data_IF_585685209999
#
_entry.id   IF_585685209999
#
_cell.length_a   1.000
_cell.length_b   1.000
_cell.length_c   1.000
_cell.angle_alpha   90.00
_cell.angle_beta   90.00
_cell.angle_gamma   90.00
#
_symmetry.space_group_name_H-M   'P 1'
#
loop_
_entity.id
_entity.type
_entity.pdbx_description
1 polymer ?
#
# COMPACT_ATOMS: atom_id res chain seq x y z
N UNK A 1 4.95 12.95 4.03
CA UNK A 1 4.73 11.87 2.69
C UNK A 1 4.65 10.74 3.37
N UNK A 2 4.17 8.73 2.35
CA UNK A 2 3.81 7.85 2.90
C UNK A 2 5.43 7.19 3.33
N UNK A 3 5.04 6.82 4.18
CA UNK A 3 6.36 5.45 4.56
C UNK A 3 7.07 4.71 3.76
N UNK A 4 5.71 4.38 2.59
CA UNK A 4 6.01 3.59 1.51
C UNK A 4 6.89 4.62 0.17
N UNK A 5 6.55 5.84 0.35
CA UNK A 5 7.51 6.47 -0.68
C UNK A 5 9.29 6.90 -0.55
N UNK A 6 10.02 6.82 1.10
CA UNK A 6 10.59 6.51 1.27
C UNK A 6 11.75 4.80 1.48
N UNK A 7 10.26 3.85 1.28
CA UNK A 7 11.19 2.48 0.93
C UNK A 7 11.53 2.59 -0.39
N UNK A 8 10.48 2.99 -1.29
CA UNK A 8 10.41 2.89 -2.99
C UNK A 8 11.47 3.67 -3.34
N UNK A 9 11.80 4.60 -3.12
CA UNK A 9 12.90 5.72 -3.21
C UNK A 9 14.61 4.76 -2.80
N UNK A 10 14.58 3.87 -1.58
CA UNK A 10 15.56 3.51 -1.64
C UNK A 10 15.69 2.22 -2.43
N UNK A 11 14.61 1.66 -2.81
CA UNK A 11 14.74 0.03 -3.83
C UNK A 11 15.00 1.10 -5.31
N UNK A 12 14.77 2.21 -5.57
CA UNK A 12 14.72 2.53 -6.67
C UNK A 12 16.02 2.76 -7.43
N UNK A 13 16.85 3.66 -6.32
CA UNK A 13 18.37 3.40 -6.47
C UNK A 13 19.21 2.40 -6.16
N UNK A 14 18.68 1.68 -5.57
CA UNK A 14 19.60 0.11 -5.28
C UNK A 14 19.51 -0.71 -5.48
N UNK A 15 18.34 -0.86 -6.33
CA UNK A 15 18.11 -2.34 -7.74
C UNK A 15 18.46 -1.93 -8.80
N UNK A 16 18.89 -2.95 -9.26
CA UNK A 16 19.70 -2.90 -10.76
C UNK A 16 19.48 -4.14 -11.98
N UNK A 17 19.10 -3.72 -12.67
CA UNK A 17 18.44 -4.69 -14.28
C UNK A 17 20.49 -4.47 -15.35
N UNK A 18 20.80 -5.41 -15.27
CA UNK A 18 21.83 -5.96 -15.97
C UNK A 18 23.00 -5.54 -15.50
N UNK A 19 23.29 -5.15 -14.41
CA UNK A 19 24.44 -4.23 -13.61
C UNK A 19 24.15 -3.15 -13.97
N UNK A 20 23.34 -2.35 -14.78
CA UNK A 20 22.98 -1.16 -14.25
C UNK A 20 22.14 -0.24 -13.37
N UNK A 21 21.79 1.00 -13.01
CA UNK A 21 20.90 1.51 -11.80
C UNK A 21 19.31 1.62 -12.50
N UNK A 22 17.76 1.78 -11.52
CA UNK A 22 16.48 1.53 -12.39
C UNK A 22 16.91 2.67 -13.05
N UNK A 23 17.41 3.91 -13.02
CA UNK A 23 17.23 5.21 -13.32
C UNK A 23 17.68 5.22 -14.90
N UNK A 24 18.31 4.30 -15.24
CA UNK A 24 18.82 4.58 -16.84
C UNK A 24 17.67 4.01 -17.65
N UNK A 25 16.83 3.18 -17.05
CA UNK A 25 15.57 2.56 -17.22
C UNK A 25 13.68 3.17 -16.98
N UNK A 26 13.67 3.92 -16.24
CA UNK A 26 12.66 4.36 -15.64
C UNK A 26 12.87 5.77 -15.17
N UNK A 27 11.98 6.36 -14.79
CA UNK A 27 11.72 7.95 -14.07
C UNK A 27 11.22 7.67 -12.65
N UNK A 28 11.44 8.09 -11.88
CA UNK A 28 10.93 8.10 -10.51
C UNK A 28 9.93 9.29 -10.64
N UNK A 29 8.44 8.56 -10.13
CA UNK A 29 7.42 9.76 -10.06
C UNK A 29 6.90 10.16 -8.68
N UNK A 30 6.58 10.85 -8.23
CA UNK A 30 5.68 10.46 -7.08
C UNK A 30 4.72 11.51 -7.22
N UNK A 31 2.93 10.79 -7.05
CA UNK A 31 2.20 11.14 -7.32
C UNK A 31 1.48 12.27 -6.24
N UNK A 32 1.75 12.31 -5.19
CA UNK A 32 2.01 13.50 -3.72
C UNK A 32 0.80 12.98 -3.81
N UNK A 33 -0.67 12.34 -3.91
CA UNK A 33 -1.76 11.71 -3.55
C UNK A 33 -2.64 10.38 -4.28
N UNK A 34 -2.94 9.89 -3.24
CA UNK A 34 -3.99 8.08 -3.64
C UNK A 34 -4.48 8.33 -4.70
N UNK A 35 -5.44 9.71 -4.79
CA UNK A 35 -5.92 10.25 -6.08
C UNK A 35 -5.36 10.18 -7.26
N UNK A 36 -4.05 10.79 -7.28
CA UNK A 36 -3.18 11.07 -8.40
C UNK A 36 -2.54 9.37 -8.97
N UNK A 37 -2.27 8.91 -8.19
CA UNK A 37 -1.46 7.35 -7.96
C UNK A 37 -2.61 6.64 -8.77
N UNK A 38 -3.48 6.58 -8.21
CA UNK A 38 -4.96 5.84 -9.31
C UNK A 38 -4.88 6.19 -10.51
N UNK A 39 -5.02 7.54 -11.05
CA UNK A 39 -4.99 8.04 -11.89
C UNK A 39 -4.34 7.90 -12.94
N UNK A 40 -2.90 8.03 -12.24
CA UNK A 40 -1.53 7.84 -13.59
C UNK A 40 -1.73 6.00 -13.64
N UNK A 41 -1.57 5.33 -12.84
CA UNK A 41 -2.08 3.78 -12.79
C UNK A 41 -3.06 3.47 -13.87
N UNK A 42 -4.87 4.14 -13.80
CA UNK A 42 -5.84 4.12 -14.63
C UNK A 42 -4.76 4.46 -16.14
N UNK A 43 -4.63 5.53 -15.90
CA UNK A 43 -4.44 6.40 -17.67
C UNK A 43 -3.35 5.44 -18.09
N UNK A 44 -2.41 4.98 -17.26
CA UNK A 44 -1.23 3.98 -18.30
C UNK A 44 -1.67 2.99 -18.65
N UNK A 45 -2.65 1.90 -17.95
CA UNK A 45 -3.39 0.75 -18.55
C UNK A 45 -4.26 1.21 -19.52
N UNK A 46 -5.34 2.08 -19.45
CA UNK A 46 -6.35 2.83 -20.50
C UNK A 46 -6.11 2.70 -22.05
N UNK A 47 -4.46 3.41 -22.11
CA UNK A 47 -3.65 3.79 -23.16
C UNK A 47 -3.12 2.34 -23.47
N UNK A 48 -2.99 1.12 -22.63
CA UNK A 48 -1.66 0.46 -23.11
C UNK A 48 -0.41 0.83 -22.91
N UNK A 49 -0.03 1.49 -22.04
CA UNK A 49 1.30 2.41 -21.74
C UNK A 49 1.60 1.26 -20.76
N UNK A 50 3.17 0.91 -20.64
CA UNK A 50 3.78 0.34 -19.45
C UNK A 50 3.87 1.08 -18.32
N UNK A 51 3.50 0.50 -17.42
CA UNK A 51 3.66 1.57 -15.76
C UNK A 51 4.20 0.11 -14.81
N UNK A 52 5.19 1.09 -14.01
CA UNK A 52 5.30 0.02 -12.49
C UNK A 52 5.27 0.96 -11.71
N UNK A 53 3.94 0.24 -10.73
CA UNK A 53 3.82 1.51 -9.48
C UNK A 53 4.01 0.64 -8.11
N UNK A 54 4.12 1.10 -7.03
CA UNK A 54 4.14 1.21 -6.06
C UNK A 54 2.38 0.77 -5.47
N UNK A 55 2.11 0.06 -5.33
CA UNK A 55 0.45 -0.60 -4.63
C UNK A 55 0.26 -1.50 -3.47
N UNK A 56 -0.79 -1.26 -2.57
CA UNK A 56 -0.68 -2.24 -1.96
C UNK A 56 -2.23 -2.74 -1.66
N UNK A 57 -2.28 -4.01 -1.16
CA UNK A 57 -3.97 -4.77 -0.47
C UNK A 57 -4.46 -4.45 1.01
N UNK A 58 -5.50 -4.34 0.92
CA UNK A 58 -7.27 -4.18 0.09
C UNK A 58 -6.86 -2.81 -0.82
N UNK A 59 -7.25 -3.00 -1.30
CA UNK A 59 -8.18 -1.51 -2.37
C UNK A 59 -8.56 -2.14 -3.46
N UNK A 60 -9.11 -1.07 -4.15
CA UNK A 60 -10.10 -1.39 -4.78
C UNK A 60 -10.00 -1.36 -6.72
N UNK A 61 -8.70 -0.98 -6.64
CA UNK A 61 -8.23 -0.82 -7.93
C UNK A 61 -7.14 -2.35 -8.70
N UNK A 62 -7.05 -3.11 -7.56
CA UNK A 62 -6.26 -4.32 -7.75
C UNK A 62 -7.70 -5.27 -8.23
N UNK A 63 -8.93 -5.21 -7.75
CA UNK A 63 -9.62 -5.88 -8.16
C UNK A 63 -10.26 -5.41 -9.39
N UNK A 64 -10.08 -4.10 -9.95
CA UNK A 64 -10.46 -3.45 -11.26
C UNK A 64 -9.53 -4.26 -12.60
N UNK A 65 -7.89 -3.87 -12.09
CA UNK A 65 -6.92 -3.81 -13.18
C UNK A 65 -5.89 -5.62 -13.46
N UNK A 66 -5.90 -5.81 -14.42
CA UNK A 66 -5.11 -7.05 -14.47
C UNK A 66 -3.47 -6.62 -14.07
N UNK A 67 -3.34 -6.99 -12.65
CA UNK A 67 -2.05 -6.00 -12.05
C UNK A 67 -0.96 -7.38 -11.59
N UNK A 68 0.52 -7.51 -12.02
CA UNK A 68 1.56 -8.66 -11.49
C UNK A 68 2.31 -7.89 -10.41
N UNK A 69 2.24 -8.31 -9.71
CA UNK A 69 3.24 -8.41 -8.32
C UNK A 69 4.65 -8.59 -8.86
N UNK A 70 5.57 -7.65 -8.85
CA UNK A 70 6.84 -7.84 -9.37
C UNK A 70 7.47 -8.71 -8.13
N UNK A 71 8.32 -9.77 -8.33
CA UNK A 71 9.22 -10.42 -7.42
C UNK A 71 10.19 -9.53 -6.89
N UNK A 72 10.68 -9.79 -5.47
CA UNK A 72 11.86 -9.21 -4.95
C UNK A 72 12.43 -10.44 -4.04
N UNK A 73 13.88 -10.59 -3.90
CA UNK A 73 14.08 -11.12 -2.58
C UNK A 73 13.03 -11.55 -1.40
N UNK A 74 13.27 -12.39 -0.94
CA UNK A 74 12.65 -12.73 -0.21
C UNK A 74 12.37 -11.86 1.11
N UNK A 75 11.15 -12.21 2.12
CA UNK A 75 11.89 -10.97 3.02
C UNK A 75 12.87 -11.16 4.46
N UNK A 76 13.75 -10.42 4.32
CA UNK A 76 15.35 -10.28 5.14
C UNK A 76 14.87 -9.61 6.36
N UNK A 77 14.43 -9.19 7.97
CA UNK A 77 14.56 -8.35 8.58
C UNK A 77 15.82 -7.20 8.46
N UNK A 78 17.03 -8.07 8.33
CA UNK A 78 18.43 -7.22 8.35
C UNK A 78 18.24 -6.33 6.97
N UNK A 79 17.80 -7.17 5.96
CA UNK A 79 18.17 -6.00 4.82
C UNK A 79 16.64 -5.18 4.74
N UNK A 80 15.72 -5.42 4.84
CA UNK A 80 14.66 -4.99 5.39
C UNK A 80 14.83 -3.61 6.55
N UNK A 81 15.51 -3.26 7.13
CA UNK A 81 16.07 -2.51 8.35
C UNK A 81 17.40 -1.76 7.59
N UNK A 82 17.85 -2.24 7.10
CA UNK A 82 19.46 -1.54 6.16
C UNK A 82 18.99 -0.76 5.17
N UNK A 83 18.42 -1.76 4.35
CA UNK A 83 18.33 -1.04 2.97
C UNK A 83 16.92 -1.15 2.16
N UNK A 84 16.29 -1.94 2.50
CA UNK A 84 15.29 -2.16 2.04
C UNK A 84 15.30 -3.14 0.51
N UNK A 85 16.02 -3.74 0.31
CA UNK A 85 16.42 -4.52 -0.90
C UNK A 85 15.77 -5.71 -0.69
N UNK A 86 14.27 -6.08 -0.37
CA UNK A 86 13.64 -7.11 0.03
C UNK A 86 12.16 -7.11 -0.30
N UNK A 87 11.48 -7.97 -0.48
CA UNK A 87 9.73 -7.70 -0.38
C UNK A 87 9.56 -7.26 0.90
N UNK A 88 8.51 -6.51 1.19
CA UNK A 88 7.86 -6.25 1.98
C UNK A 88 7.63 -6.82 2.90
N UNK A 89 7.41 -7.03 4.31
CA UNK A 89 6.90 -7.86 4.94
C UNK A 89 5.07 -7.94 4.92
N UNK A 90 4.41 -8.69 5.37
CA UNK A 90 2.95 -8.67 5.48
C UNK A 90 2.87 -7.80 6.72
N UNK A 91 2.29 -6.71 6.50
CA UNK A 91 2.23 -5.63 7.50
C UNK A 91 0.87 -5.47 8.24
N UNK A 92 0.41 -5.57 9.69
CA UNK A 92 -0.65 -5.53 10.32
C UNK A 92 -1.05 -3.86 10.29
N UNK A 93 -2.26 -3.66 9.93
CA UNK A 93 -3.01 -2.24 10.05
C UNK A 93 -3.43 -2.47 11.75
N UNK A 94 -2.37 -1.51 12.30
CA UNK A 94 -2.63 -1.39 13.56
C UNK A 94 -4.03 -0.08 14.11
N UNK A 95 -4.03 -0.47 15.34
CA UNK A 95 -5.32 0.34 16.34
C UNK A 95 -4.35 1.14 17.05
N UNK A 96 -3.97 2.44 17.02
CA UNK A 96 -3.91 3.67 17.60
C UNK A 96 -4.51 4.28 18.71
N UNK A 97 -4.64 5.01 20.00
CA UNK A 97 -5.27 5.28 20.53
C UNK A 97 -4.63 6.21 21.48
N UNK A 98 -5.56 7.67 21.61
CA UNK A 98 -3.91 8.24 23.06
C UNK A 98 -4.53 8.05 23.98
N UNK A 99 -3.46 7.48 24.66
CA UNK A 99 -3.01 6.98 26.04
C UNK A 99 -4.03 7.58 27.28
N UNK A 100 -3.64 9.37 27.15
CA UNK A 100 -4.44 9.84 28.21
C UNK A 100 -5.99 10.17 27.81
N UNK A 101 -6.22 9.57 26.85
CA UNK A 101 -7.50 9.63 26.35
C UNK A 101 -8.28 8.24 26.69
N UNK A 102 -7.30 7.13 26.59
CA UNK A 102 -8.01 5.81 26.81
C UNK A 102 -7.77 5.63 28.47
N UNK A 103 -6.81 6.48 29.13
CA UNK A 103 -6.65 5.90 30.75
C UNK A 103 -7.85 6.59 31.51
N UNK A 104 -9.12 7.79 30.64
CA UNK A 104 -9.90 8.39 31.00
C UNK A 104 -11.38 7.12 30.65
N UNK A 105 -11.39 6.99 29.55
CA UNK A 105 -12.59 5.87 28.49
C UNK A 105 -11.77 4.19 28.94
N UNK A 106 -11.46 3.53 30.05
CA UNK A 106 -11.25 2.32 30.05
C UNK A 106 -11.92 1.90 29.04
N UNK A 107 -13.34 1.82 29.31
CA UNK A 107 -14.33 1.05 28.44
C UNK A 107 -14.42 0.47 27.47
N UNK A 108 -13.60 1.28 26.51
CA UNK A 108 -13.10 1.36 24.67
C UNK A 108 -11.88 0.78 24.50
N UNK A 109 -11.58 -0.19 25.29
CA UNK A 109 -10.16 -1.47 25.23
C UNK A 109 -10.95 -2.31 24.77
N UNK A 110 -11.49 -2.64 25.53
CA UNK A 110 -12.04 -4.07 25.09
C UNK A 110 -12.70 -3.90 23.36
N UNK A 111 -13.32 -2.79 22.74
CA UNK A 111 -13.87 -2.88 21.80
C UNK A 111 -12.70 -2.89 20.77
N UNK A 112 -11.45 -2.05 21.27
CA UNK A 112 -10.50 -1.96 20.54
C UNK A 112 -9.67 -2.95 20.07
N UNK A 113 -9.70 -4.02 21.12
CA UNK A 113 -8.83 -5.35 21.57
C UNK A 113 -9.82 -6.12 20.35
N UNK A 114 -10.67 -6.00 20.45
CA UNK A 114 -12.07 -7.31 19.95
C UNK A 114 -12.05 -6.65 18.15
N UNK A 115 -12.21 -5.12 18.09
CA UNK A 115 -12.29 -5.36 16.67
C UNK A 115 -11.22 -5.78 15.37
N UNK A 116 -11.56 -6.39 15.05
CA UNK A 116 -10.42 -7.04 13.77
C UNK A 116 -11.49 -6.79 12.38
N UNK A 117 -10.82 -6.86 11.52
CA UNK A 117 -11.51 -7.20 10.13
C UNK A 117 -10.55 -7.87 9.29
N UNK A 118 -10.56 -8.83 9.02
CA UNK A 118 -9.96 -9.93 7.49
C UNK A 118 -9.59 -9.51 6.10
N UNK A 119 -8.86 -9.67 5.60
CA UNK A 119 -8.35 -9.23 4.59
C UNK A 119 -9.94 -9.32 3.58
N UNK A 120 -9.96 -10.53 3.60
CA UNK A 120 -11.31 -11.15 3.12
C UNK A 120 -12.39 -9.70 3.00
N UNK A 121 -12.45 -9.59 4.68
CA UNK A 121 -13.91 -9.02 5.09
C UNK A 121 -13.93 -7.42 4.69
N UNK A 122 -12.70 -6.87 4.38
CA UNK A 122 -11.75 -5.55 3.85
C UNK A 122 -12.43 -5.50 2.58
N UNK A 123 -12.20 -6.61 1.96
CA UNK A 123 -12.64 -6.83 0.35
C UNK A 123 -13.58 -6.78 0.19
N UNK A 124 -14.35 -7.22 0.99
CA UNK A 124 -16.19 -7.23 0.78
C UNK A 124 -16.81 -5.73 1.14
N UNK A 125 -16.11 -5.09 2.01
CA UNK A 125 -16.65 -3.51 1.99
C UNK A 125 -16.39 -2.59 1.46
N UNK A 126 -15.21 -2.62 0.91
CA UNK A 126 -14.53 -1.76 -0.62
C UNK A 126 -15.51 -2.21 -1.69
N UNK A 127 -15.49 -3.47 -1.47
CA UNK A 127 -16.61 -3.77 -3.33
C UNK A 127 -18.16 -2.91 -2.72
N UNK A 128 -18.59 -3.55 -2.07
CA UNK A 128 -19.88 -3.08 -1.73
C UNK A 128 -19.61 -1.22 -1.55
N UNK A 129 -18.78 -0.18 -1.15
CA UNK A 129 -18.35 0.69 -1.25
C UNK A 129 -18.51 1.69 -2.65
N UNK A 130 -17.70 0.70 -3.44
CA UNK A 130 -17.70 0.78 -4.95
C UNK A 130 -18.78 1.03 -5.62
N UNK A 131 -19.71 -0.41 -5.36
CA UNK A 131 -21.04 -0.16 -6.31
C UNK A 131 -22.26 0.84 -5.48
N UNK A 132 -22.18 1.39 -4.22
CA UNK A 132 -22.91 1.93 -3.56
C UNK A 132 -22.74 3.41 -3.55
N UNK A 133 -21.76 4.30 -4.85
CA UNK A 133 -21.36 5.91 -4.67
C UNK A 133 -20.22 5.85 -3.26
N UNK A 134 -19.15 5.10 -2.49
CA UNK A 134 -18.27 5.20 -1.76
C UNK A 134 -18.85 6.30 -0.74
N UNK A 135 -20.11 6.08 0.10
CA UNK A 135 -20.24 6.91 1.00
C UNK A 135 -19.76 6.07 2.37
N UNK A 136 -19.06 6.21 3.17
CA UNK A 136 -18.46 5.77 4.39
C UNK A 136 -19.22 5.72 5.38
N UNK A 137 -20.25 6.29 5.52
CA UNK A 137 -21.52 6.45 6.47
C UNK A 137 -22.17 5.07 6.29
N UNK A 138 -22.59 5.01 5.19
CA UNK A 138 -23.22 3.53 5.10
C UNK A 138 -22.42 2.16 4.89
N UNK A 139 -21.18 2.03 4.38
CA UNK A 139 -20.05 1.19 4.75
C UNK A 139 -19.86 0.61 5.94
#
# INVERSE_FOLDING_TARGET
>A
GWAANERYIKKFDGYKVDGKPLSEYFNLFDPGSQTALNAAIRGAHDRGLPIVAYYWEPTPLLGELDMILLKEPEYDEKIFRETFLCQNPAFSVEKAANAKWVSKHPEVVPLLEKFYLSLEKTNEVLAWMEANGNDPQKA
#
